data_IF_728793220055
#
_entry.id   IF_728793220055
#
_cell.length_a   1.000
_cell.length_b   1.000
_cell.length_c   1.000
_cell.angle_alpha   90.00
_cell.angle_beta   90.00
_cell.angle_gamma   90.00
#
_symmetry.space_group_name_H-M   'P 1'
#
loop_
_entity.id
_entity.type
_entity.pdbx_description
1 polymer ?
#
# COMPACT_ATOMS: atom_id res chain seq x y z
N UNK A 1 10.68 22.71 -2.85
CA UNK A 1 11.02 21.23 -3.01
C UNK A 1 12.63 20.84 -3.58
N UNK A 2 13.47 19.99 -3.11
CA UNK A 2 14.73 19.77 -4.18
C UNK A 2 14.13 18.32 -4.79
N UNK A 3 15.16 18.00 -6.41
CA UNK A 3 15.03 17.06 -6.65
C UNK A 3 15.30 15.91 -5.78
N UNK A 4 16.48 16.04 -5.05
CA UNK A 4 16.87 15.04 -3.73
C UNK A 4 15.41 14.34 -2.79
N UNK A 5 14.40 15.50 -2.94
CA UNK A 5 13.44 14.79 -1.85
C UNK A 5 12.32 13.44 -2.70
N UNK A 6 12.77 13.80 -3.93
CA UNK A 6 11.80 12.61 -4.77
C UNK A 6 12.55 11.55 -5.22
N UNK A 7 13.73 11.33 -5.24
CA UNK A 7 14.91 10.26 -5.63
C UNK A 7 15.07 9.67 -3.94
N UNK A 8 14.98 10.30 -2.98
CA UNK A 8 14.50 9.53 -1.60
C UNK A 8 13.77 8.87 -1.03
N UNK A 9 12.33 9.26 -2.03
CA UNK A 9 11.33 8.59 -1.80
C UNK A 9 11.34 7.54 -2.40
N UNK A 10 11.78 7.37 -3.71
CA UNK A 10 11.43 6.60 -4.79
C UNK A 10 12.70 5.35 -4.01
N UNK A 11 13.88 5.68 -3.67
CA UNK A 11 15.04 4.89 -3.84
C UNK A 11 14.60 3.90 -1.93
N UNK A 12 13.33 4.59 -1.46
CA UNK A 12 12.94 3.94 -0.33
C UNK A 12 11.63 3.06 -0.29
N UNK A 13 10.82 2.71 -1.69
CA UNK A 13 10.07 2.35 -1.96
C UNK A 13 9.90 0.90 -1.73
N UNK A 14 11.27 0.46 -2.53
CA UNK A 14 11.75 -0.71 -2.26
C UNK A 14 12.01 -1.83 -1.01
N UNK A 15 12.71 -0.90 -0.29
CA UNK A 15 12.58 -1.15 1.24
C UNK A 15 11.58 -1.41 1.93
N UNK A 16 10.36 -0.38 2.35
CA UNK A 16 8.99 -0.50 2.24
C UNK A 16 8.44 -1.60 1.95
N UNK A 17 8.29 -1.79 0.48
CA UNK A 17 7.85 -3.00 0.18
C UNK A 17 8.12 -4.00 0.55
N UNK A 18 9.32 -4.26 0.31
CA UNK A 18 9.87 -5.18 1.29
C UNK A 18 9.36 -5.80 2.58
N UNK A 19 9.38 -4.92 3.56
CA UNK A 19 8.73 -5.06 4.57
C UNK A 19 7.42 -5.36 4.82
N UNK A 20 6.62 -5.28 4.04
CA UNK A 20 5.39 -5.33 4.25
C UNK A 20 5.09 -7.25 3.13
N UNK A 21 5.38 -7.32 2.34
CA UNK A 21 6.20 -8.32 1.67
C UNK A 21 6.77 -9.72 2.71
N UNK A 22 7.66 -9.33 3.36
CA UNK A 22 8.24 -10.39 4.93
C UNK A 22 7.14 -10.55 5.00
N UNK A 23 5.92 -9.62 6.13
CA UNK A 23 5.04 -9.66 7.11
C UNK A 23 3.74 -10.06 6.07
N UNK A 24 3.78 -10.12 4.97
CA UNK A 24 2.70 -11.31 4.15
C UNK A 24 3.10 -12.53 4.07
N UNK A 25 4.31 -13.00 3.98
CA UNK A 25 5.03 -14.51 3.79
C UNK A 25 4.86 -14.97 5.24
N UNK A 26 4.80 -14.46 6.28
CA UNK A 26 4.53 -15.42 7.56
C UNK A 26 3.64 -15.69 7.30
N UNK A 27 2.28 -15.00 6.95
CA UNK A 27 0.79 -15.90 6.83
C UNK A 27 1.28 -17.47 6.27
N UNK A 28 0.54 -18.02 6.73
CA UNK A 28 0.56 -19.52 5.80
C UNK A 28 -0.03 -19.26 4.39
N UNK A 29 -0.11 -20.12 3.66
CA UNK A 29 -1.20 -20.72 2.26
C UNK A 29 -1.07 -19.54 1.15
N UNK A 30 -0.02 -18.55 1.39
CA UNK A 30 0.02 -17.55 -0.15
C UNK A 30 1.23 -17.56 -0.19
N UNK A 31 1.57 -17.31 -1.49
CA UNK A 31 1.89 -16.85 -2.14
C UNK A 31 2.41 -15.34 -3.11
N UNK A 32 3.48 -14.70 -3.17
CA UNK A 32 3.63 -13.12 -3.11
C UNK A 32 4.65 -13.08 -4.04
N UNK A 33 4.57 -12.41 -5.17
CA UNK A 33 5.40 -12.30 -6.29
C UNK A 33 5.58 -10.46 -6.55
N UNK A 34 6.38 -10.44 -7.57
CA UNK A 34 6.34 -9.04 -8.07
C UNK A 34 5.97 -8.25 -9.16
N UNK A 35 4.92 -7.76 -9.39
CA UNK A 35 4.20 -7.49 -11.10
C UNK A 35 4.83 -6.08 -11.25
N UNK A 36 5.16 -5.82 -12.17
CA UNK A 36 4.98 -4.66 -12.74
C UNK A 36 3.66 -4.02 -13.27
N UNK A 37 3.45 -3.08 -13.05
CA UNK A 37 1.98 -2.32 -13.21
C UNK A 37 2.10 -0.75 -13.71
N UNK A 38 1.12 -0.58 -14.54
CA UNK A 38 1.05 0.84 -15.18
C UNK A 38 0.94 1.98 -13.75
N UNK A 39 1.62 3.09 -13.97
CA UNK A 39 1.35 4.25 -12.42
C UNK A 39 1.16 3.67 -11.20
N UNK A 40 1.87 2.30 -11.34
CA UNK A 40 2.77 1.77 -10.27
C UNK A 40 4.34 1.95 -9.77
N UNK A 41 4.26 3.03 -8.48
CA UNK A 41 5.75 2.83 -8.22
C UNK A 41 6.31 1.35 -7.54
N UNK A 42 5.63 0.57 -7.34
CA UNK A 42 5.58 -0.73 -6.47
C UNK A 42 4.36 -1.59 -6.94
N UNK A 43 4.46 -2.77 -7.12
CA UNK A 43 3.37 -3.73 -7.20
C UNK A 43 3.60 -4.71 -6.64
N UNK A 44 2.73 -5.81 -5.25
CA UNK A 44 2.98 -7.10 -5.21
C UNK A 44 1.61 -8.05 -5.66
N UNK A 45 1.82 -9.03 -6.04
CA UNK A 45 0.72 -9.99 -6.55
C UNK A 45 0.51 -10.98 -6.02
N UNK A 46 -0.65 -10.76 -4.57
CA UNK A 46 -0.79 -11.83 -3.68
C UNK A 46 -1.67 -12.72 -4.23
N UNK A 47 -1.59 -14.26 -4.19
CA UNK A 47 -2.19 -15.44 -4.40
C UNK A 47 -2.26 -15.97 -3.22
N UNK A 48 -3.74 -16.54 -3.01
CA UNK A 48 -3.86 -17.72 -1.50
C UNK A 48 -4.22 -18.75 -2.88
N UNK A 49 -5.06 -19.88 -1.56
CA UNK A 49 -4.94 -21.37 -1.95
C UNK A 49 -6.26 -21.72 -2.91
N UNK A 50 -7.38 -20.51 -2.27
CA UNK A 50 -8.45 -20.27 -3.40
C UNK A 50 -8.26 -19.48 -4.59
N UNK A 51 -7.32 -19.59 -4.72
CA UNK A 51 -6.67 -18.69 -6.21
C UNK A 51 -7.18 -17.30 -6.25
N UNK A 52 -8.20 -17.05 -4.94
CA UNK A 52 -8.05 -15.43 -5.27
C UNK A 52 -6.51 -14.53 -5.12
N UNK A 53 -7.05 -13.49 -6.62
CA UNK A 53 -5.81 -12.84 -6.90
C UNK A 53 -5.83 -11.17 -6.60
N UNK A 54 -5.28 -11.12 -5.67
CA UNK A 54 -5.22 -9.52 -4.82
C UNK A 54 -3.79 -8.42 -6.02
N UNK A 55 -3.86 -7.84 -6.03
CA UNK A 55 -2.92 -6.95 -6.61
C UNK A 55 -2.63 -5.28 -5.51
N UNK A 56 -1.48 -5.89 -4.55
CA UNK A 56 -1.08 -4.79 -3.26
C UNK A 56 -0.44 -3.86 -4.42
N UNK A 57 -1.01 -2.50 -4.72
CA UNK A 57 -0.20 -1.62 -5.54
C UNK A 57 0.02 -0.54 -4.57
N UNK A 58 1.19 0.62 -4.55
CA UNK A 58 1.30 1.63 -4.55
C UNK A 58 1.30 2.32 -5.40
N UNK A 59 1.13 3.30 -5.19
CA UNK A 59 0.48 4.24 -5.94
C UNK A 59 1.42 6.20 -5.60
N UNK A 60 1.52 6.56 -6.50
CA UNK A 60 1.71 7.85 -6.34
C UNK A 60 0.69 8.85 -6.49
N UNK A 61 0.17 9.95 -5.87
CA UNK A 61 -1.25 10.33 -5.94
C UNK A 61 -0.87 11.99 -6.21
N UNK A 62 -0.41 12.36 -4.88
CA UNK A 62 0.27 14.17 -5.18
C UNK A 62 1.12 14.71 -5.00
N UNK A 63 1.63 15.26 -5.17
CA UNK A 63 3.51 15.92 -5.54
C UNK A 63 3.29 17.61 -6.00
N UNK A 64 2.89 18.03 -4.21
CA UNK A 64 2.67 19.74 -4.29
C UNK A 64 3.65 19.65 -3.37
N UNK A 65 4.52 21.55 -3.70
CA UNK A 65 6.01 21.52 -3.35
C UNK A 65 6.18 21.22 -1.65
N UNK A 66 5.37 21.14 -0.76
CA UNK A 66 5.06 20.74 0.55
C UNK A 66 4.86 19.11 0.48
N UNK A 67 4.66 18.44 0.06
CA UNK A 67 3.70 16.91 0.41
C UNK A 67 3.39 16.14 -1.00
N UNK A 68 4.48 14.87 -0.30
CA UNK A 68 4.34 14.08 -1.64
C UNK A 68 3.21 13.02 -0.65
N UNK A 69 2.44 12.11 -1.48
CA UNK A 69 1.32 11.51 -1.36
C UNK A 69 1.33 10.35 -1.46
N UNK A 70 1.63 9.04 -1.00
CA UNK A 70 1.30 7.78 -1.85
C UNK A 70 0.20 7.22 -1.07
N UNK A 71 -0.32 6.30 -2.15
CA UNK A 71 -1.45 5.82 -1.54
C UNK A 71 -1.11 4.12 -1.84
N UNK A 72 -1.62 3.39 -0.95
CA UNK A 72 -1.24 1.86 -0.83
C UNK A 72 -2.50 0.80 -0.65
N UNK A 73 -3.34 0.46 -1.59
CA UNK A 73 -4.58 -0.25 -1.72
C UNK A 73 -4.06 -1.71 -2.15
N UNK A 74 -5.32 -2.41 -1.74
CA UNK A 74 -5.79 -3.77 -2.76
C UNK A 74 -6.22 -3.43 -3.74
N UNK A 75 -5.81 -3.91 -5.17
CA UNK A 75 -7.00 -4.29 -5.80
C UNK A 75 -7.12 -5.35 -6.46
N UNK A 76 -8.88 -6.08 -6.16
CA UNK A 76 -9.13 -7.29 -7.06
C UNK A 76 -9.42 -7.70 -8.23
N UNK A 77 -9.01 -8.38 -8.79
CA UNK A 77 -9.17 -8.82 -10.12
C UNK A 77 -10.89 -8.29 -10.89
N UNK A 78 -11.42 -8.33 -10.05
CA UNK A 78 -12.35 -7.69 -10.49
C UNK A 78 -12.68 -6.28 -10.79
N UNK A 79 -11.60 -5.48 -10.57
CA UNK A 79 -11.01 -3.81 -10.97
C UNK A 79 -11.61 -3.06 -9.18
N UNK A 80 -12.26 -3.81 -8.13
CA UNK A 80 -12.67 -3.24 -7.06
C UNK A 80 -11.00 -2.84 -6.29
N UNK A 81 -11.25 -1.76 -5.90
CA UNK A 81 -9.83 -1.10 -5.00
C UNK A 81 -10.36 -1.14 -3.56
N UNK A 82 -9.67 -1.48 -2.28
CA UNK A 82 -9.52 -1.38 -1.36
C UNK A 82 -8.47 -0.52 -0.80
N UNK A 83 -8.63 0.59 -0.08
CA UNK A 83 -7.48 1.54 -0.15
C UNK A 83 -6.92 1.00 1.51
N UNK A 84 -5.96 0.75 1.81
CA UNK A 84 -5.22 0.24 3.03
C UNK A 84 -4.83 2.05 3.72
N UNK A 85 -4.16 3.03 3.08
CA UNK A 85 -3.58 4.04 3.66
C UNK A 85 -3.76 5.05 2.28
N UNK A 86 -3.10 6.02 2.59
CA UNK A 86 -1.76 7.14 2.17
C UNK A 86 -1.16 7.50 2.79
N UNK A 87 0.27 7.78 2.42
CA UNK A 87 1.60 7.57 2.92
C UNK A 87 2.04 9.05 2.99
N UNK A 88 2.78 9.30 4.03
CA UNK A 88 3.99 10.70 3.18
C UNK A 88 5.05 10.78 2.96
N UNK A 89 6.13 11.28 2.67
CA UNK A 89 7.39 10.97 2.29
C UNK A 89 8.18 10.26 3.01
N UNK A 90 7.62 9.88 3.73
CA UNK A 90 8.32 9.22 5.06
C UNK A 90 7.79 7.60 5.17
N UNK A 91 6.59 6.97 4.51
CA UNK A 91 5.79 6.05 4.60
C UNK A 91 4.86 6.02 5.67
N UNK A 92 4.91 6.91 6.25
CA UNK A 92 4.11 7.02 7.61
C UNK A 92 2.67 7.06 6.99
N UNK A 93 1.68 6.23 7.53
CA UNK A 93 0.82 6.05 7.30
C UNK A 93 -0.07 7.47 7.53
N UNK A 94 -0.83 8.14 6.99
CA UNK A 94 -1.77 9.34 7.13
C UNK A 94 -3.15 9.89 6.74
N UNK A 95 -3.77 10.70 7.34
CA UNK A 95 -5.53 10.79 6.66
C UNK A 95 -5.55 12.46 6.42
N UNK A 96 -6.27 12.81 5.66
CA UNK A 96 -6.78 13.94 5.97
C UNK A 96 -7.96 14.33 6.91
N UNK A 97 -7.57 14.83 7.55
CA UNK A 97 -8.60 16.01 8.61
C UNK A 97 -9.61 16.14 8.06
N UNK A 98 -10.98 16.89 8.65
CA UNK A 98 -11.73 17.56 8.25
C UNK A 98 -11.88 19.17 7.93
N UNK A 99 -10.48 19.42 8.51
CA UNK A 99 -9.86 20.96 8.44
C UNK A 99 -9.01 20.77 7.17
N UNK A 100 -8.63 19.81 6.51
CA UNK A 100 -7.90 19.84 4.84
C UNK A 100 -6.79 19.74 5.50
N UNK A 101 -5.81 18.91 6.70
CA UNK A 101 -4.74 19.24 6.76
C UNK A 101 -4.44 17.30 7.25
N UNK A 102 -3.50 17.04 6.56
CA UNK A 102 -2.81 15.54 6.44
C UNK A 102 -1.84 15.62 7.96
N UNK A 103 -3.01 14.35 8.89
CA UNK A 103 -2.22 13.63 10.26
C UNK A 103 -1.50 12.52 9.82
N UNK A 104 -0.81 12.34 10.55
CA UNK A 104 -0.29 10.91 10.96
C UNK A 104 -1.67 9.76 11.69
N UNK A 105 -1.59 8.28 11.14
CA UNK A 105 -2.21 7.52 11.73
C UNK A 105 -1.98 6.82 12.89
N UNK A 106 -2.46 6.39 13.75
CA UNK A 106 -1.89 5.87 14.62
C UNK A 106 -1.65 4.74 14.44
N UNK A 107 -2.01 3.45 13.94
CA UNK A 107 -1.63 2.07 13.13
C UNK A 107 -0.41 3.06 11.70
N UNK A 108 0.70 1.24 11.73
CA UNK A 108 1.74 1.99 10.53
C UNK A 108 0.86 1.31 9.35
N UNK A 109 1.57 1.98 8.62
CA UNK A 109 0.97 1.37 6.76
C UNK A 109 0.89 -0.25 6.49
N UNK A 110 1.71 -1.21 6.89
CA UNK A 110 1.86 -2.70 7.16
C UNK A 110 0.96 -2.85 7.85
N UNK A 111 0.47 -2.59 9.06
CA UNK A 111 -0.43 -2.58 9.54
C UNK A 111 -1.56 -2.44 9.12
N UNK A 112 -2.00 -1.54 8.87
CA UNK A 112 -3.42 -1.07 8.00
C UNK A 112 -3.50 -1.69 6.67
N UNK A 113 -2.76 -2.53 5.72
CA UNK A 113 -2.57 -3.00 4.55
C UNK A 113 -3.14 -4.36 4.94
N UNK A 114 -2.31 -5.42 6.25
CA UNK A 114 -2.19 -6.74 6.82
C UNK A 114 -4.34 -6.88 7.17
N UNK A 115 -4.87 -5.84 8.02
CA UNK A 115 -5.74 -5.51 8.41
C UNK A 115 -6.72 -5.49 7.02
N UNK A 116 -6.66 -4.71 5.94
CA UNK A 116 -7.15 -4.56 5.12
C UNK A 116 -7.92 -5.72 4.26
N UNK A 117 -6.33 -6.74 3.86
CA UNK A 117 -6.01 -8.02 3.29
C UNK A 117 -7.13 -9.18 4.29
N UNK A 118 -7.11 -9.41 5.71
CA UNK A 118 -7.95 -10.10 6.65
C UNK A 118 -9.07 -9.42 6.15
N UNK A 119 -9.73 -8.37 5.78
CA UNK A 119 -10.98 -7.73 6.06
C UNK A 119 -11.69 -8.39 4.48
N UNK A 120 -10.78 -8.37 3.55
CA UNK A 120 -11.10 -8.81 2.16
C UNK A 120 -11.26 -10.47 2.10
N UNK A 121 -11.16 -11.52 2.76
CA UNK A 121 -10.81 -12.62 3.12
C UNK A 121 -11.72 -13.20 4.33
N UNK A 122 -11.67 -12.07 5.26
CA UNK A 122 -12.91 -12.95 5.94
C UNK A 122 -14.29 -13.52 5.27
N UNK A 123 -14.59 -14.70 5.95
CA UNK A 123 -15.54 -15.33 5.42
C UNK A 123 -17.01 -14.97 5.86
N UNK A 124 -17.28 -14.12 6.54
CA UNK A 124 -18.05 -13.52 7.48
C UNK A 124 -18.73 -12.69 6.80
N UNK A 125 -18.66 -11.68 5.47
CA UNK A 125 -19.19 -10.44 4.63
C UNK A 125 -18.89 -10.74 3.28
N UNK A 126 -19.27 -12.00 2.87
CA UNK A 126 -19.77 -12.40 1.59
C UNK A 126 -21.09 -12.82 0.78
#
# INVERSE_FOLDING_TARGET
MTQSSIIAFEESVDAFMQGIKIELLKRQQICVTHQAMPQCLDCLRVTDEESNDLMLRLILIGYNPQLTVGRLSWLEGTGREHICCYLNSSFEAIKLKRNHIWAKEKHTAEAMCLMEWSRIHSPLIR
#
